data_IF_946923317454
#
_entry.id   IF_946923317454
#
_cell.length_a   1.000
_cell.length_b   1.000
_cell.length_c   1.000
_cell.angle_alpha   90.00
_cell.angle_beta   90.00
_cell.angle_gamma   90.00
#
_symmetry.space_group_name_H-M   'P 1'
#
loop_
_entity.id
_entity.type
_entity.pdbx_description
1 polymer ?
#
# COMPACT_ATOMS: atom_id res chain seq x y z
N UNK A 1 27.60 -49.51 -13.09
CA UNK A 1 26.97 -49.25 -11.48
C UNK A 1 28.04 -47.86 -11.27
N UNK A 2 28.80 -47.62 -11.04
CA UNK A 2 29.56 -46.35 -10.62
C UNK A 2 28.90 -44.88 -11.27
N UNK A 3 29.00 -45.23 -12.59
CA UNK A 3 27.57 -44.07 -12.87
C UNK A 3 26.44 -43.68 -12.64
N UNK A 4 25.90 -44.93 -12.36
CA UNK A 4 24.22 -43.95 -12.05
C UNK A 4 24.31 -44.05 -10.64
N UNK A 5 25.39 -44.54 -9.74
CA UNK A 5 25.64 -44.29 -8.62
C UNK A 5 25.59 -42.70 -8.10
N UNK A 6 26.63 -42.07 -8.88
CA UNK A 6 27.10 -40.76 -8.98
C UNK A 6 25.84 -39.96 -9.23
N UNK A 7 25.00 -40.21 -10.32
CA UNK A 7 23.65 -39.89 -10.73
C UNK A 7 22.90 -39.23 -9.50
N UNK A 8 22.49 -40.96 -8.80
CA UNK A 8 21.85 -40.59 -7.94
C UNK A 8 22.15 -39.49 -6.52
N UNK A 9 23.78 -39.73 -6.27
CA UNK A 9 23.82 -38.68 -5.11
C UNK A 9 24.00 -37.63 -5.34
N UNK A 10 24.13 -37.15 -6.68
CA UNK A 10 23.92 -35.75 -7.07
C UNK A 10 22.09 -35.40 -7.14
N UNK A 11 21.49 -35.93 -7.40
CA UNK A 11 19.65 -35.82 -7.35
C UNK A 11 19.24 -35.57 -6.06
N UNK A 12 19.70 -36.52 -5.27
CA UNK A 12 20.08 -36.43 -3.48
C UNK A 12 20.35 -35.12 -3.15
N UNK A 13 21.41 -34.89 -3.56
CA UNK A 13 21.89 -33.60 -3.14
C UNK A 13 21.25 -32.08 -3.45
N UNK A 14 20.90 -32.13 -4.98
CA UNK A 14 19.91 -31.37 -5.29
C UNK A 14 18.71 -31.11 -4.10
N UNK A 15 17.95 -32.47 -4.25
CA UNK A 15 16.71 -32.30 -3.22
C UNK A 15 17.12 -31.81 -1.88
N UNK A 16 18.65 -32.32 -1.31
CA UNK A 16 18.93 -31.47 0.24
C UNK A 16 18.94 -30.10 -0.05
N UNK A 17 19.48 -29.77 -0.89
CA UNK A 17 19.68 -27.97 -1.20
C UNK A 17 18.52 -27.34 -1.40
N UNK A 18 17.48 -27.71 -2.10
CA UNK A 18 15.95 -27.51 -1.95
C UNK A 18 15.64 -27.70 -0.36
N UNK A 19 15.69 -28.16 0.04
CA UNK A 19 15.00 -28.37 1.64
C UNK A 19 15.66 -27.39 2.41
N UNK A 20 17.17 -27.12 2.20
CA UNK A 20 17.87 -26.14 3.36
C UNK A 20 17.22 -24.73 2.55
N UNK A 21 17.18 -24.18 1.35
CA UNK A 21 16.61 -23.26 0.86
C UNK A 21 15.56 -22.45 1.54
N UNK A 22 14.30 -23.04 2.30
CA UNK A 22 13.11 -22.95 2.92
C UNK A 22 13.45 -21.77 4.20
N UNK A 23 13.12 -20.18 3.94
CA UNK A 23 13.28 -19.13 4.71
C UNK A 23 12.35 -20.24 6.31
N UNK A 24 13.24 -20.29 7.48
CA UNK A 24 12.49 -20.42 8.96
C UNK A 24 10.97 -19.69 9.10
N UNK A 25 9.50 -20.11 9.14
CA UNK A 25 8.48 -19.12 9.33
C UNK A 25 8.67 -19.29 11.21
N UNK A 26 9.07 -17.54 11.19
CA UNK A 26 9.16 -16.55 12.49
C UNK A 26 7.75 -17.13 13.12
N UNK A 27 7.13 -17.67 13.68
CA UNK A 27 5.61 -17.89 14.21
C UNK A 27 5.29 -16.45 15.41
N UNK A 28 6.43 -16.38 16.41
CA UNK A 28 6.62 -15.70 17.29
C UNK A 28 6.58 -14.38 16.89
N UNK A 29 7.23 -13.55 15.47
CA UNK A 29 7.25 -12.78 14.83
C UNK A 29 6.19 -12.06 14.28
N UNK A 30 5.17 -13.47 13.51
CA UNK A 30 3.68 -13.52 13.23
C UNK A 30 3.22 -12.78 14.47
N UNK A 31 3.28 -13.73 15.83
CA UNK A 31 2.41 -12.95 16.62
C UNK A 31 2.46 -11.33 16.79
N UNK A 32 4.00 -11.17 16.95
CA UNK A 32 4.43 -9.73 17.20
C UNK A 32 3.41 -8.63 16.15
N UNK A 33 3.65 -9.11 14.81
CA UNK A 33 2.97 -8.09 13.87
C UNK A 33 1.66 -8.51 13.66
N UNK A 34 0.69 -9.35 14.20
CA UNK A 34 -1.06 -9.54 15.03
C UNK A 34 -1.29 -8.63 16.00
N UNK A 35 -0.29 -8.59 16.71
CA UNK A 35 -0.15 -8.06 18.09
C UNK A 35 0.28 -6.25 17.76
N UNK A 36 0.49 -6.30 16.76
CA UNK A 36 0.66 -4.68 16.25
C UNK A 36 -0.54 -3.86 16.43
N UNK A 37 -0.78 -4.78 14.50
CA UNK A 37 -1.84 -4.43 14.00
C UNK A 37 -3.12 -4.25 14.78
N UNK A 38 -3.82 -4.72 15.71
CA UNK A 38 -4.59 -4.95 16.44
C UNK A 38 -4.45 -3.60 17.96
N UNK A 39 -3.53 -3.85 18.28
CA UNK A 39 -3.36 -3.25 19.87
C UNK A 39 -2.56 -1.99 19.41
N UNK A 40 -1.66 -1.45 18.35
CA UNK A 40 -1.36 -0.22 18.39
C UNK A 40 -1.59 -0.08 16.68
N UNK A 41 -2.61 -0.52 16.45
CA UNK A 41 -3.34 0.26 15.00
C UNK A 41 -3.09 1.36 14.30
N UNK A 42 -2.63 2.07 13.44
CA UNK A 42 -2.61 3.15 13.32
C UNK A 42 -3.19 3.32 11.71
N UNK A 43 -4.27 2.07 11.67
CA UNK A 43 -4.81 2.47 10.05
C UNK A 43 -5.86 3.24 10.19
N UNK A 44 -7.08 3.80 10.88
CA UNK A 44 -7.96 4.32 11.23
C UNK A 44 -7.52 6.28 11.28
N UNK A 45 -6.18 6.00 12.19
CA UNK A 45 -5.36 7.90 11.95
C UNK A 45 -5.19 8.27 10.25
N UNK A 46 -4.72 7.30 9.71
CA UNK A 46 -4.16 7.03 8.60
C UNK A 46 -5.31 7.43 7.69
N UNK A 47 -6.49 6.51 7.27
CA UNK A 47 -7.48 6.55 6.67
C UNK A 47 -8.57 7.68 6.47
N UNK A 48 -8.67 8.47 8.32
CA UNK A 48 -9.12 9.49 8.78
C UNK A 48 -8.25 10.91 7.87
N UNK A 49 -7.10 11.19 8.08
CA UNK A 49 -6.42 11.68 7.32
C UNK A 49 -6.26 11.74 5.69
N UNK A 50 -6.21 11.05 5.18
CA UNK A 50 -6.29 10.56 3.84
C UNK A 50 -7.63 10.87 3.10
N UNK A 51 -9.19 10.09 3.99
CA UNK A 51 -10.38 10.58 3.21
C UNK A 51 -10.91 11.46 3.88
N UNK A 52 -10.71 11.75 4.86
CA UNK A 52 -11.66 12.93 5.89
C UNK A 52 -10.84 14.32 5.97
N UNK A 53 -9.85 14.43 6.25
CA UNK A 53 -9.10 15.65 6.13
C UNK A 53 -8.32 16.05 4.85
N UNK A 54 -7.56 15.13 4.13
CA UNK A 54 -7.27 15.34 2.51
C UNK A 54 -8.61 15.40 1.46
N UNK A 55 -9.31 14.47 2.05
CA UNK A 55 -10.89 13.94 0.67
C UNK A 55 -10.09 13.18 -0.62
N UNK A 56 -11.00 13.96 -1.53
CA UNK A 56 -11.30 13.01 -2.92
C UNK A 56 -9.60 13.35 -3.39
N UNK A 57 -8.92 12.43 -4.10
CA UNK A 57 -7.42 12.81 -4.42
C UNK A 57 -6.95 12.45 -5.60
N UNK A 58 -7.78 12.78 -6.80
CA UNK A 58 -7.45 12.38 -8.14
C UNK A 58 -6.21 12.98 -8.30
N UNK A 59 -5.57 12.10 -9.36
CA UNK A 59 -4.21 12.06 -10.25
C UNK A 59 -4.17 13.37 -10.66
N UNK A 60 -2.91 13.89 -10.61
CA UNK A 60 -2.11 15.29 -10.59
C UNK A 60 -3.23 16.45 -10.29
N UNK A 61 -4.06 16.36 -9.32
CA UNK A 61 -4.43 17.66 -8.31
C UNK A 61 -3.66 17.66 -6.53
N UNK A 62 -4.06 18.95 -6.25
CA UNK A 62 -3.18 19.87 -5.24
C UNK A 62 -3.10 18.72 -4.14
N UNK A 63 -4.82 18.08 -3.86
CA UNK A 63 -5.07 16.96 -3.08
C UNK A 63 -4.00 15.77 -3.11
N UNK A 64 -3.94 14.85 -4.27
CA UNK A 64 -3.06 14.11 -4.50
C UNK A 64 -1.69 14.45 -4.06
N UNK A 65 -0.73 15.51 -4.72
CA UNK A 65 0.08 15.56 -4.01
C UNK A 65 0.45 15.88 -2.81
N UNK A 66 -0.35 16.28 -2.01
CA UNK A 66 -0.71 16.64 -0.10
C UNK A 66 -0.79 14.70 0.17
N UNK A 67 -1.67 14.31 -0.27
CA UNK A 67 -1.46 12.96 0.50
C UNK A 67 -0.38 12.10 0.04
N UNK A 68 0.45 12.86 -0.85
CA UNK A 68 1.81 11.81 -1.27
C UNK A 68 2.66 12.14 -0.64
N UNK A 69 2.79 13.48 -0.47
CA UNK A 69 3.77 13.87 0.94
C UNK A 69 3.12 13.55 2.33
N UNK A 70 2.11 13.48 2.39
CA UNK A 70 1.87 12.56 3.59
C UNK A 70 2.09 11.16 3.92
N UNK A 71 1.61 10.39 3.05
CA UNK A 71 2.78 9.04 3.14
C UNK A 71 3.80 8.92 3.24
N UNK A 72 4.98 9.81 2.21
CA UNK A 72 6.03 9.83 2.60
C UNK A 72 6.32 9.81 3.74
N UNK A 73 6.35 11.12 4.56
CA UNK A 73 6.22 11.47 5.65
C UNK A 73 6.19 10.51 6.81
N UNK A 74 4.46 9.42 6.39
CA UNK A 74 4.53 8.95 7.68
C UNK A 74 5.29 7.18 7.55
N UNK A 75 5.91 7.21 6.07
CA UNK A 75 7.10 5.83 5.96
C UNK A 75 8.16 6.62 6.47
N UNK A 76 8.98 7.85 6.41
CA UNK A 76 10.04 8.57 7.11
C UNK A 76 10.04 8.58 8.51
N UNK A 77 8.71 8.60 9.26
CA UNK A 77 8.18 8.48 10.68
C UNK A 77 8.22 7.05 11.20
N UNK A 78 8.59 5.95 10.42
CA UNK A 78 8.48 4.62 10.46
C UNK A 78 9.83 3.89 10.30
N UNK A 79 10.85 5.26 10.12
CA UNK A 79 12.63 4.49 9.48
C UNK A 79 12.16 3.70 8.49
N UNK A 80 11.25 4.03 7.69
CA UNK A 80 11.27 3.01 6.25
C UNK A 80 12.57 3.61 5.11
N UNK A 81 13.55 2.56 4.55
CA UNK A 81 14.72 2.99 3.85
C UNK A 81 14.11 3.24 2.53
N UNK A 82 15.25 4.53 2.19
CA UNK A 82 14.95 4.70 0.74
C UNK A 82 13.46 5.52 -0.03
N UNK A 83 12.91 5.93 1.08
CA UNK A 83 11.66 6.88 1.11
C UNK A 83 11.43 8.15 -0.25
N UNK A 84 10.89 7.90 -1.55
CA UNK A 84 11.39 9.35 -2.18
C UNK A 84 10.38 9.00 -3.57
N UNK A 85 10.05 10.40 -4.26
CA UNK A 85 9.02 10.05 -5.44
C UNK A 85 9.52 9.49 -6.63
N UNK A 86 9.15 8.62 -6.95
CA UNK A 86 8.87 8.20 -8.43
C UNK A 86 7.99 9.07 -9.62
N UNK A 87 8.43 10.13 -10.26
CA UNK A 87 7.37 10.85 -11.23
C UNK A 87 7.51 10.28 -12.49
N UNK A 88 6.37 10.16 -13.32
CA UNK A 88 6.08 9.43 -14.14
C UNK A 88 5.28 10.50 -14.88
N UNK A 89 5.27 10.58 -16.28
CA UNK A 89 4.35 11.55 -16.85
C UNK A 89 2.92 11.59 -16.97
N UNK A 90 2.16 12.31 -16.42
CA UNK A 90 0.58 12.45 -16.59
C UNK A 90 0.27 13.34 -17.21
N UNK A 91 -0.66 13.45 -17.78
CA UNK A 91 -1.68 14.35 -18.52
C UNK A 91 -2.20 15.73 -17.21
N UNK A 92 -2.82 16.74 -17.47
CA UNK A 92 -3.60 17.75 -16.85
C UNK A 92 -4.41 16.76 -15.89
N UNK A 93 -4.37 17.05 -15.05
CA UNK A 93 -5.52 16.63 -13.63
C UNK A 93 -6.67 17.76 -13.81
N UNK A 94 -7.85 17.23 -13.12
CA UNK A 94 -8.90 18.14 -12.79
C UNK A 94 -9.22 18.37 -11.81
N UNK A 95 -9.47 19.66 -11.57
CA UNK A 95 -10.21 19.76 -9.66
C UNK A 95 -11.80 20.53 -10.34
N UNK A 96 -12.76 20.01 -9.28
CA UNK A 96 -13.94 20.31 -9.43
C UNK A 96 -14.06 21.47 -8.52
N UNK A 97 -13.61 23.10 -8.87
CA UNK A 97 -13.84 23.93 -8.21
C UNK A 97 -15.22 24.49 -7.79
N UNK A 98 -16.84 24.21 -8.01
CA UNK A 98 -17.79 24.55 -7.88
C UNK A 98 -19.12 23.54 -8.43
N UNK A 99 -19.33 22.97 -7.87
CA UNK A 99 -20.79 22.15 -8.20
C UNK A 99 -22.06 22.68 -7.68
N UNK A 100 -23.13 22.78 -8.10
CA UNK A 100 -24.44 23.23 -7.51
C UNK A 100 -25.54 22.39 -8.58
N UNK A 101 -26.27 21.99 -7.88
CA UNK A 101 -27.54 20.96 -8.33
C UNK A 101 -28.70 21.44 -8.27
N UNK A 102 -29.46 21.39 -8.99
CA UNK A 102 -31.02 22.11 -8.29
C UNK A 102 -32.05 21.38 -9.17
N UNK A 103 -32.75 21.18 -7.87
CA UNK A 103 -34.07 20.42 -8.80
C UNK A 103 -34.99 21.17 -9.16
N UNK A 104 -35.78 21.55 -10.58
CA UNK A 104 -36.65 22.34 -10.67
C UNK A 104 -38.04 22.14 -10.77
N UNK A 105 -38.01 21.15 -11.02
CA UNK A 105 -39.57 21.04 -10.91
C UNK A 105 -39.57 19.10 -10.19
N UNK A 106 -40.99 18.61 -9.59
CA UNK A 106 -41.91 19.37 -9.22
C UNK A 106 -41.83 20.41 -8.54
N UNK A 107 -40.69 20.45 -7.62
CA UNK A 107 -40.53 21.60 -6.55
C UNK A 107 -39.30 22.41 -6.52
N UNK A 108 -38.94 23.63 -6.67
CA UNK A 108 -37.26 23.90 -6.58
C UNK A 108 -36.87 23.42 -5.08
N UNK A 109 -35.63 22.26 -5.26
CA UNK A 109 -34.74 22.46 -4.00
C UNK A 109 -33.47 22.15 -4.66
N UNK A 110 -32.20 22.62 -3.40
CA UNK A 110 -31.14 22.53 -3.87
C UNK A 110 -30.48 21.14 -3.43
N UNK A 111 -29.55 20.42 -4.13
CA UNK A 111 -29.28 19.04 -4.10
C UNK A 111 -28.15 19.08 -3.65
N UNK A 112 -27.45 18.72 -2.92
CA UNK A 112 -25.89 17.97 -2.08
C UNK A 112 -25.44 17.41 -3.46
N UNK A 113 -24.15 17.81 -3.93
CA UNK A 113 -23.25 16.78 -4.85
C UNK A 113 -22.35 16.42 -4.09
#
# INVERSE_FOLDING_TARGET
>A
MKRNLLCFILTWLWIAVGLYAQEPVHREMIGRFKAEGYENSQVLDTFNILTNVIGPRLPATPAYKQAARFVRERLESWQVENVHFESFEFRRGWTLEKLTIEMIEPRYFPLIG
#
